data_IF_856053609855
#
_entry.id   IF_856053609855
#
_cell.length_a   1.000
_cell.length_b   1.000
_cell.length_c   1.000
_cell.angle_alpha   90.00
_cell.angle_beta   90.00
_cell.angle_gamma   90.00
#
_symmetry.space_group_name_H-M   'P 1'
#
loop_
_entity.id
_entity.type
_entity.pdbx_description
1 polymer ?
#
# COMPACT_ATOMS: atom_id res chain seq x y z
N UNK A 1 12.86 21.92 -24.82
CA UNK A 1 13.21 21.03 -24.61
C UNK A 1 12.14 19.69 -25.21
N UNK A 2 12.72 18.59 -25.50
CA UNK A 2 12.24 17.77 -26.52
C UNK A 2 10.65 17.06 -25.41
N UNK A 3 9.20 17.22 -26.08
CA UNK A 3 8.42 16.69 -25.39
C UNK A 3 8.25 15.52 -25.41
N UNK A 4 8.01 14.01 -24.32
CA UNK A 4 7.76 12.99 -24.47
C UNK A 4 6.67 12.47 -24.63
N UNK A 5 5.87 11.72 -25.78
CA UNK A 5 4.56 11.57 -25.16
C UNK A 5 4.75 9.94 -25.16
N UNK A 6 3.52 9.58 -24.31
CA UNK A 6 3.03 8.14 -23.93
C UNK A 6 1.57 7.78 -23.98
N UNK A 7 0.84 6.81 -23.42
CA UNK A 7 -0.12 6.43 -23.91
C UNK A 7 -0.71 6.72 -22.39
N UNK A 8 -0.09 6.09 -21.47
CA UNK A 8 -0.92 6.83 -20.32
C UNK A 8 0.51 7.27 -19.44
N UNK A 9 -0.14 8.18 -18.31
CA UNK A 9 0.97 8.33 -17.38
C UNK A 9 0.50 8.23 -16.02
N UNK A 10 1.37 7.78 -15.26
CA UNK A 10 1.03 7.32 -13.92
C UNK A 10 1.66 8.33 -12.88
N UNK A 11 0.78 9.02 -11.63
CA UNK A 11 1.61 9.36 -10.43
C UNK A 11 1.16 8.34 -9.23
N UNK A 12 2.62 7.97 -8.75
CA UNK A 12 2.54 7.41 -7.57
C UNK A 12 3.05 5.60 -8.35
N UNK A 13 4.00 5.49 -7.63
CA UNK A 13 4.31 4.03 -7.49
C UNK A 13 4.60 3.23 -6.44
N UNK A 14 3.46 3.36 -5.71
CA UNK A 14 2.60 2.34 -4.78
C UNK A 14 2.01 1.42 -5.55
N UNK A 15 1.32 0.30 -4.76
CA UNK A 15 0.85 -1.19 -5.07
C UNK A 15 0.09 -1.04 -6.60
N UNK A 16 -0.94 0.13 -6.14
CA UNK A 16 -1.74 0.62 -7.79
C UNK A 16 -1.14 1.21 -8.56
N UNK A 17 -0.16 2.20 -8.69
CA UNK A 17 0.15 2.43 -9.89
C UNK A 17 1.14 1.51 -10.49
N UNK A 18 1.86 0.55 -9.74
CA UNK A 18 2.54 -0.71 -10.29
C UNK A 18 1.98 -1.49 -10.86
N UNK A 19 0.76 -2.15 -9.81
CA UNK A 19 0.02 -3.03 -10.55
C UNK A 19 -0.65 -2.47 -12.16
N UNK A 20 -1.07 -1.00 -11.66
CA UNK A 20 -1.85 -0.19 -12.90
C UNK A 20 -0.84 -0.41 -14.50
N UNK A 21 0.26 0.36 -13.77
CA UNK A 21 1.75 -0.06 -15.18
C UNK A 21 1.79 -1.00 -15.62
N UNK A 22 2.52 -2.13 -14.71
CA UNK A 22 2.76 -3.15 -15.38
C UNK A 22 1.40 -4.01 -15.94
N UNK A 23 -0.03 -3.88 -15.63
CA UNK A 23 -0.42 -4.26 -16.65
C UNK A 23 -0.97 -4.05 -17.77
N UNK A 24 -1.03 -2.34 -17.96
CA UNK A 24 -1.11 -1.43 -19.11
C UNK A 24 0.07 -1.72 -19.89
N UNK A 25 1.61 -1.80 -19.63
CA UNK A 25 2.45 -2.13 -20.50
C UNK A 25 2.55 -3.60 -20.65
N UNK A 26 2.20 -4.56 -20.14
CA UNK A 26 1.97 -6.14 -20.91
C UNK A 26 0.70 -6.32 -22.22
N UNK A 27 -0.38 -4.89 -22.43
CA UNK A 27 -1.26 -5.01 -23.25
C UNK A 27 -0.75 -4.14 -24.36
N UNK A 28 0.51 -3.69 -24.44
CA UNK A 28 1.65 -3.19 -25.27
C UNK A 28 1.28 -1.62 -24.81
N UNK A 29 0.57 -0.89 -24.43
CA UNK A 29 0.80 0.31 -23.93
C UNK A 29 2.64 0.86 -23.86
N UNK A 30 2.62 2.21 -23.95
CA UNK A 30 3.86 3.11 -23.61
C UNK A 30 3.23 3.85 -21.84
N UNK A 31 4.13 3.65 -21.10
CA UNK A 31 3.68 3.40 -19.91
C UNK A 31 4.88 4.90 -19.34
N UNK A 32 4.27 5.86 -18.94
CA UNK A 32 5.14 6.36 -18.12
C UNK A 32 4.39 6.81 -16.63
N UNK A 33 5.49 5.95 -15.16
CA UNK A 33 5.49 5.31 -13.89
C UNK A 33 6.12 7.02 -13.09
N UNK A 34 5.72 7.90 -12.50
CA UNK A 34 6.23 8.87 -11.74
C UNK A 34 6.33 8.80 -10.12
N UNK A 35 7.64 8.82 -9.56
CA UNK A 35 7.59 8.80 -8.34
C UNK A 35 8.13 9.42 -7.91
N UNK A 36 7.47 10.45 -6.17
CA UNK A 36 8.36 11.70 -5.66
C UNK A 36 9.54 10.83 -4.78
N UNK A 37 9.07 9.46 -4.56
CA UNK A 37 10.12 9.24 -3.51
C UNK A 37 11.16 8.08 -4.70
N UNK A 38 12.19 7.63 -3.15
CA UNK A 38 13.23 6.71 -3.59
C UNK A 38 12.94 5.09 -3.42
N UNK A 39 12.65 4.15 -4.34
CA UNK A 39 12.26 2.77 -3.81
C UNK A 39 13.76 2.14 -3.35
N UNK A 40 13.97 1.72 -2.55
CA UNK A 40 12.94 0.83 -1.36
C UNK A 40 12.60 2.04 -0.68
N UNK A 41 10.95 1.86 0.06
CA UNK A 41 10.53 3.29 1.33
C UNK A 41 9.95 2.72 2.01
N UNK A 42 9.56 3.25 3.25
CA UNK A 42 8.70 2.60 4.48
C UNK A 42 7.26 3.00 3.86
N UNK A 43 6.92 2.43 4.21
CA UNK A 43 4.86 2.47 4.07
C UNK A 43 4.59 1.69 4.70
N UNK A 44 3.23 1.85 5.60
CA UNK A 44 2.46 1.04 6.83
C UNK A 44 1.28 0.13 5.50
N UNK A 45 0.89 -0.71 5.57
CA UNK A 45 -0.11 -1.90 5.48
C UNK A 45 0.32 -3.09 5.20
N UNK A 46 0.70 -3.93 5.94
CA UNK A 46 1.47 -5.02 5.52
C UNK A 46 0.87 -6.16 5.89
N UNK A 47 -0.21 -6.18 6.03
CA UNK A 47 -1.38 -7.54 5.93
C UNK A 47 -2.29 -7.35 5.07
N UNK A 48 -1.55 -8.52 4.01
CA UNK A 48 -2.31 -9.00 2.73
C UNK A 48 -3.62 -9.65 3.06
N UNK A 49 -4.21 -10.04 1.72
CA UNK A 49 -5.31 -10.57 1.78
C UNK A 49 -5.63 -11.65 0.72
N UNK A 50 -6.12 -13.00 0.34
CA UNK A 50 -6.04 -13.57 -0.61
C UNK A 50 -6.26 -13.36 -1.79
N UNK A 51 -7.66 -12.40 -2.20
CA UNK A 51 -7.95 -11.71 -3.32
C UNK A 51 -6.16 -11.05 -3.87
N UNK A 52 -5.63 -10.99 -3.39
CA UNK A 52 -4.11 -10.37 -3.62
C UNK A 52 -3.54 -11.18 -4.71
N UNK A 53 -3.51 -12.55 -4.45
CA UNK A 53 -2.88 -14.07 -4.93
C UNK A 53 -3.31 -13.46 -6.79
N UNK A 54 -4.24 -13.21 -7.10
CA UNK A 54 -4.93 -13.28 -8.15
C UNK A 54 -4.06 -12.50 -9.17
N UNK A 55 -4.12 -10.69 -8.66
CA UNK A 55 -3.59 -9.41 -8.79
C UNK A 55 -1.52 -10.35 -9.25
N UNK A 56 -1.07 -10.61 -8.32
CA UNK A 56 0.50 -11.54 -8.37
C UNK A 56 0.44 -11.72 -9.39
N UNK A 57 -0.51 -12.88 -9.72
CA UNK A 57 0.01 -13.76 -10.82
C UNK A 57 -0.51 -13.38 -12.40
N UNK A 58 -1.43 -12.42 -12.34
CA UNK A 58 -1.15 -11.80 -13.55
C UNK A 58 -0.47 -10.70 -13.64
N UNK A 59 0.23 -10.34 -12.62
CA UNK A 59 1.51 -9.40 -13.03
C UNK A 59 3.11 -10.23 -13.00
N UNK A 60 2.76 -11.49 -12.72
CA UNK A 60 3.81 -12.34 -12.92
C UNK A 60 4.82 -12.43 -11.46
N UNK A 61 4.57 -12.06 -10.62
CA UNK A 61 5.06 -11.59 -9.24
C UNK A 61 5.24 -12.44 -8.57
N UNK A 62 6.38 -13.51 -8.24
CA UNK A 62 6.83 -13.92 -7.07
C UNK A 62 6.49 -13.80 -5.75
N UNK A 63 5.59 -13.34 -5.04
CA UNK A 63 5.57 -12.68 -4.20
C UNK A 63 5.53 -13.94 -2.41
N UNK A 64 5.17 -14.93 -2.54
CA UNK A 64 5.80 -15.64 -1.84
C UNK A 64 7.12 -15.86 -0.86
N UNK A 65 8.08 -15.74 -1.84
CA UNK A 65 9.44 -15.34 -1.50
C UNK A 65 9.72 -13.97 -0.55
N UNK A 66 10.28 -14.28 0.46
CA UNK A 66 10.75 -13.45 1.60
C UNK A 66 9.81 -12.73 2.14
N UNK A 67 8.58 -13.36 2.00
CA UNK A 67 7.16 -12.95 2.47
C UNK A 67 6.78 -13.99 3.56
N UNK A 68 5.83 -13.54 5.00
CA UNK A 68 5.31 -14.22 5.70
C UNK A 68 4.25 -15.02 5.67
N UNK A 69 3.96 -16.47 5.70
CA UNK A 69 2.85 -16.44 4.71
C UNK A 69 1.85 -16.29 6.08
N UNK A 70 0.56 -16.58 5.42
CA UNK A 70 -0.55 -15.86 6.29
C UNK A 70 -1.40 -16.40 6.56
N UNK A 71 -1.97 -17.47 7.67
CA UNK A 71 -2.26 -18.54 7.79
C UNK A 71 -3.92 -18.02 7.82
N UNK A 72 -4.35 -17.00 8.76
CA UNK A 72 -5.52 -16.14 9.07
C UNK A 72 -5.95 -15.02 9.30
N UNK A 73 -6.70 -14.76 10.12
CA UNK A 73 -6.58 -13.45 10.95
C UNK A 73 -7.63 -13.86 12.35
N UNK A 74 -7.25 -13.43 13.56
CA UNK A 74 -7.53 -13.43 14.91
C UNK A 74 -8.19 -12.07 15.18
N UNK A 75 -9.10 -11.62 15.84
CA UNK A 75 -9.90 -11.01 16.53
C UNK A 75 -10.03 -11.64 18.21
N UNK A 76 -9.62 -10.91 18.89
CA UNK A 76 -9.61 -11.17 20.51
C UNK A 76 -10.05 -9.87 21.29
N UNK A 77 -10.99 -9.86 21.59
CA UNK A 77 -11.89 -8.61 22.57
C UNK A 77 -11.22 -8.66 23.87
N UNK A 78 -10.50 -7.92 24.53
CA UNK A 78 -9.64 -7.76 25.88
C UNK A 78 -10.47 -7.58 27.18
N UNK A 79 -12.08 -7.08 26.60
CA UNK A 79 -12.83 -6.77 27.31
C UNK A 79 -13.68 -8.13 27.86
N UNK A 80 -14.46 -8.58 26.65
CA UNK A 80 -14.81 -10.05 27.42
C UNK A 80 -14.29 -11.11 27.00
N UNK A 81 -13.21 -11.13 26.71
CA UNK A 81 -12.31 -12.11 26.69
C UNK A 81 -12.86 -13.14 25.27
N UNK A 82 -13.59 -12.61 24.33
CA UNK A 82 -13.95 -13.57 22.95
C UNK A 82 -13.01 -13.37 21.86
N UNK A 83 -12.63 -14.75 21.69
CA UNK A 83 -11.93 -15.11 20.57
C UNK A 83 -12.64 -15.15 19.34
N UNK A 84 -12.33 -14.98 18.05
CA UNK A 84 -12.36 -15.23 17.03
C UNK A 84 -11.85 -15.60 16.02
N UNK A 85 -11.43 -16.28 15.20
CA UNK A 85 -10.59 -16.82 14.00
C UNK A 85 -11.40 -17.19 13.09
N UNK A 86 -10.62 -16.71 11.90
CA UNK A 86 -11.12 -16.48 10.36
C UNK A 86 -9.46 -16.99 9.58
N UNK A 87 -9.50 -18.48 9.29
CA UNK A 87 -8.87 -19.39 8.89
C UNK A 87 -8.67 -18.84 6.89
N UNK A 88 -7.86 -18.77 6.46
CA UNK A 88 -7.58 -18.18 5.48
C UNK A 88 -7.26 -19.70 4.59
N UNK A 89 -8.45 -20.82 4.47
CA UNK A 89 -8.36 -21.80 3.97
C UNK A 89 -9.16 -21.53 2.56
N UNK A 90 -8.15 -21.56 1.42
CA UNK A 90 -9.01 -22.00 -0.14
C UNK A 90 -7.69 -22.14 -0.99
N UNK A 91 -8.04 -21.52 -2.66
CA UNK A 91 -7.38 -21.50 -3.55
C UNK A 91 -5.99 -20.49 -3.75
N UNK A 92 -6.33 -19.73 -2.94
CA UNK A 92 -5.77 -17.96 -3.25
C UNK A 92 -5.01 -18.04 -1.43
N UNK A 93 -3.03 -17.83 -1.67
CA UNK A 93 -2.36 -17.63 -0.73
C UNK A 93 -2.61 -16.11 -0.13
N UNK A 94 -1.82 -15.72 0.91
CA UNK A 94 -1.51 -14.47 0.99
C UNK A 94 -0.50 -14.01 2.30
N UNK A 95 -0.06 -13.10 2.52
CA UNK A 95 1.18 -13.02 3.20
C UNK A 95 1.45 -11.75 4.03
N UNK A 96 2.31 -11.51 4.98
CA UNK A 96 2.35 -10.51 5.50
C UNK A 96 3.80 -9.89 4.99
N UNK A 97 3.82 -8.79 4.49
CA UNK A 97 4.99 -8.07 3.57
C UNK A 97 5.09 -6.76 4.27
N UNK A 98 6.64 -7.06 4.47
CA UNK A 98 7.54 -5.89 4.50
C UNK A 98 7.49 -4.68 2.98
N UNK A 99 6.38 -3.44 3.14
CA UNK A 99 6.34 -2.59 2.54
C UNK A 99 7.14 -2.45 1.29
N UNK A 100 8.26 -1.68 2.12
CA UNK A 100 9.36 -1.56 1.64
C UNK A 100 10.31 -2.40 0.06
N UNK A 101 10.26 -3.34 0.63
CA UNK A 101 10.21 -4.49 -0.17
C UNK A 101 9.97 -4.93 -1.01
N UNK A 102 8.40 -5.24 -0.58
CA UNK A 102 7.04 -5.44 -1.78
C UNK A 102 6.63 -4.27 -3.23
N UNK A 103 6.93 -3.18 -2.37
CA UNK A 103 6.69 -2.21 -3.58
C UNK A 103 7.64 -2.07 -4.49
N UNK A 104 9.27 -2.06 -3.88
CA UNK A 104 10.56 -2.37 -4.59
C UNK A 104 10.13 -3.29 -5.71
N UNK A 105 9.56 -4.35 -5.53
CA UNK A 105 9.74 -5.63 -6.12
C UNK A 105 8.69 -5.84 -7.25
N UNK A 106 7.52 -4.62 -7.15
CA UNK A 106 6.39 -4.61 -7.83
C UNK A 106 6.57 -3.41 -8.74
N UNK A 107 7.56 -2.49 -8.22
CA UNK A 107 8.36 -1.41 -8.78
C UNK A 107 9.38 -1.78 -10.14
N UNK A 108 10.14 -2.90 -9.47
CA UNK A 108 11.18 -3.51 -10.48
C UNK A 108 10.76 -4.54 -11.75
N UNK A 109 9.24 -5.05 -11.38
CA UNK A 109 8.85 -6.14 -12.19
C UNK A 109 8.13 -5.04 -13.21
N UNK A 110 7.09 -3.55 -12.95
CA UNK A 110 7.12 -2.74 -13.96
C UNK A 110 8.17 -2.19 -15.37
N UNK A 111 9.66 -1.81 -13.98
CA UNK A 111 10.27 -1.72 -15.65
C UNK A 111 11.07 -2.75 -16.18
N UNK A 112 10.81 -4.11 -15.45
CA UNK A 112 10.82 -5.22 -16.24
C UNK A 112 10.14 -5.69 -17.59
N UNK A 113 8.91 -5.41 -17.45
CA UNK A 113 7.91 -5.10 -18.26
C UNK A 113 7.65 -3.98 -19.42
N UNK A 114 9.03 -3.47 -19.46
CA UNK A 114 9.01 -1.75 -20.71
C UNK A 114 8.30 -0.52 -19.80
N UNK A 115 7.98 -0.60 -18.76
CA UNK A 115 7.31 0.80 -18.21
C UNK A 115 8.63 1.88 -17.96
N UNK A 116 8.13 3.25 -18.23
CA UNK A 116 9.59 4.34 -18.02
C UNK A 116 8.94 4.78 -16.99
N UNK A 117 10.01 4.26 -15.65
CA UNK A 117 9.85 4.15 -14.41
C UNK A 117 10.76 5.88 -13.84
N UNK A 118 10.37 6.91 -13.33
CA UNK A 118 10.73 7.92 -12.55
C UNK A 118 11.08 8.32 -11.29
N UNK A 119 11.70 8.06 -10.76
CA UNK A 119 11.95 8.44 -9.03
C UNK A 119 12.34 9.52 -8.83
N UNK A 120 12.17 9.99 -7.49
CA UNK A 120 12.75 11.57 -6.50
C UNK A 120 11.87 12.67 -7.45
N UNK A 121 10.77 12.42 -8.82
CA UNK A 121 10.29 13.70 -9.30
C UNK A 121 8.86 13.57 -8.94
N UNK A 122 8.54 14.69 -8.77
CA UNK A 122 7.35 15.53 -7.72
C UNK A 122 6.01 16.10 -8.96
N UNK A 123 5.50 15.63 -9.02
CA UNK A 123 4.27 15.79 -10.17
C UNK A 123 4.05 17.29 -9.45
N UNK A 124 3.63 17.74 -10.28
CA UNK A 124 3.66 19.79 -9.64
C UNK A 124 2.35 20.42 -10.55
N UNK A 125 1.97 19.92 -11.30
CA UNK A 125 0.45 19.69 -12.34
C UNK A 125 0.24 19.11 -13.17
N UNK A 126 -1.22 18.63 -13.35
CA UNK A 126 -1.84 17.68 -14.17
C UNK A 126 -2.76 18.47 -14.88
N UNK A 127 -3.02 18.79 -16.36
CA UNK A 127 -3.94 19.28 -16.94
C UNK A 127 -4.32 17.97 -17.98
N UNK A 128 -5.77 17.65 -17.57
CA UNK A 128 -6.61 16.73 -18.91
C UNK A 128 -7.53 17.58 -19.73
N UNK A 129 -7.03 17.40 -20.78
CA UNK A 129 -8.06 17.63 -21.73
C UNK A 129 -9.05 17.25 -22.68
N UNK A 130 -9.66 16.77 -23.83
CA UNK A 130 -10.26 15.76 -24.61
C UNK A 130 -9.22 14.87 -25.05
N UNK A 131 -7.93 16.18 -26.07
CA UNK A 131 -7.51 15.21 -27.02
C UNK A 131 -6.08 14.65 -26.09
N UNK A 132 -5.30 15.57 -25.10
CA UNK A 132 -4.35 14.80 -24.49
C UNK A 132 -4.70 15.36 -22.82
N UNK A 133 -3.43 14.82 -22.17
CA UNK A 133 -2.82 14.75 -21.07
C UNK A 133 -1.56 15.64 -21.13
N UNK A 134 -1.61 16.78 -20.44
CA UNK A 134 -0.23 17.36 -20.14
C UNK A 134 0.31 17.43 -18.85
N UNK A 135 1.54 17.09 -18.07
CA UNK A 135 1.86 16.93 -17.16
C UNK A 135 3.24 17.34 -16.76
N UNK A 136 3.23 18.33 -15.72
CA UNK A 136 4.75 18.97 -14.88
C UNK A 136 5.02 18.31 -14.10
N UNK A 137 6.42 18.36 -13.76
CA UNK A 137 6.78 17.49 -12.75
C UNK A 137 7.86 19.01 -12.12
N UNK A 138 8.83 18.73 -11.18
CA UNK A 138 9.54 19.43 -10.48
C UNK A 138 10.83 19.05 -11.97
N UNK A 139 11.14 18.67 -12.55
CA UNK A 139 12.06 18.11 -13.37
C UNK A 139 11.80 18.18 -15.04
N UNK A 140 10.70 17.82 -15.35
CA UNK A 140 10.66 17.34 -16.83
C UNK A 140 8.91 18.03 -17.26
N UNK A 141 8.77 18.20 -18.41
CA UNK A 141 7.16 18.11 -18.99
C UNK A 141 6.91 16.73 -19.84
N UNK A 142 5.80 16.38 -19.76
CA UNK A 142 5.66 15.27 -20.47
C UNK A 142 3.91 15.55 -21.31
N UNK A 143 3.86 14.90 -22.12
CA UNK A 143 2.54 14.44 -22.96
C UNK A 143 1.65 13.31 -22.68
N UNK A 144 1.15 12.81 -22.68
CA UNK A 144 -0.09 11.91 -23.03
C UNK A 144 -1.64 11.63 -23.26
N UNK A 145 -2.06 10.38 -23.60
CA UNK A 145 -3.64 10.11 -23.71
C UNK A 145 -4.28 9.96 -22.36
N UNK A 146 -3.47 9.03 -21.16
CA UNK A 146 -4.25 9.24 -20.24
C UNK A 146 -3.69 9.40 -18.95
N UNK A 147 -4.29 9.98 -17.75
CA UNK A 147 -3.62 10.05 -16.44
C UNK A 147 -4.32 8.94 -15.50
N UNK A 148 -3.75 8.65 -15.02
CA UNK A 148 -3.69 7.60 -13.79
C UNK A 148 -3.40 8.58 -12.18
N UNK A 149 -4.06 8.45 -11.41
CA UNK A 149 -4.05 8.94 -10.09
C UNK A 149 -3.66 8.13 -8.92
N UNK A 150 -2.45 7.24 -8.94
CA UNK A 150 -2.50 6.25 -7.77
C UNK A 150 -1.36 7.29 -6.79
N UNK A 151 -1.46 8.13 -6.92
CA UNK A 151 -0.60 9.06 -5.49
C UNK A 151 -1.31 9.07 -3.91
N UNK A 152 -1.92 7.48 -4.12
CA UNK A 152 -2.25 7.35 -2.51
C UNK A 152 -2.96 8.18 -1.74
N UNK A 153 -3.08 8.58 -0.55
CA UNK A 153 -3.60 9.46 0.61
C UNK A 153 -3.09 10.91 0.12
N UNK A 154 -2.17 11.27 -0.98
CA UNK A 154 -2.06 12.53 -1.39
C UNK A 154 -3.30 12.92 -2.69
N UNK A 155 -3.89 12.08 -3.03
CA UNK A 155 -5.57 12.28 -3.67
C UNK A 155 -4.89 13.47 -4.20
N UNK A 156 -4.07 13.41 -5.16
CA UNK A 156 -3.44 14.69 -5.80
C UNK A 156 -5.07 15.20 -7.04
N UNK A 157 -5.33 14.15 -7.61
CA UNK A 157 -6.60 15.10 -9.02
C UNK A 157 -8.24 14.86 -7.62
N UNK A 158 -8.21 14.56 -6.91
CA UNK A 158 -9.35 14.26 -5.67
C UNK A 158 -9.01 15.81 -5.54
N UNK A 159 -8.20 16.49 -4.64
CA UNK A 159 -7.67 17.72 -4.35
C UNK A 159 -8.16 18.91 -5.13
N UNK A 160 -7.40 18.70 -6.66
CA UNK A 160 -7.38 19.57 -7.58
C UNK A 160 -8.84 19.48 -7.77
N UNK A 161 -10.05 19.10 -8.54
CA UNK A 161 -11.06 18.44 -8.67
C UNK A 161 -12.16 19.36 -7.18
N UNK A 162 -11.44 19.20 -6.27
CA UNK A 162 -12.82 19.19 -5.04
C UNK A 162 -13.43 17.92 -5.33
N UNK A 163 -13.12 16.35 -5.10
CA UNK A 163 -14.09 16.20 -5.60
C UNK A 163 -13.59 14.86 -4.18
N UNK A 164 -12.92 15.26 -3.63
CA UNK A 164 -13.07 14.28 -1.92
C UNK A 164 -13.73 13.97 -1.19
N UNK A 165 -15.07 13.13 -1.39
CA UNK A 165 -15.99 13.14 -0.37
C UNK A 165 -15.47 12.25 0.91
N UNK A 166 -15.22 13.13 2.18
CA UNK A 166 -14.96 12.74 3.41
C UNK A 166 -16.24 11.63 3.98
N UNK A 167 -16.10 10.62 4.29
CA UNK A 167 -16.85 9.60 5.17
C UNK A 167 -16.30 10.18 6.78
N UNK A 168 -18.10 10.89 6.98
CA UNK A 168 -18.73 11.21 8.38
C UNK A 168 -17.81 10.22 9.36
N UNK A 169 -17.72 10.02 10.37
CA UNK A 169 -17.13 9.52 11.58
C UNK A 169 -16.13 8.49 11.42
N UNK A 170 -15.39 8.53 10.45
CA UNK A 170 -14.49 7.76 10.03
C UNK A 170 -13.26 8.16 10.86
N UNK A 171 -12.96 9.02 11.50
CA UNK A 171 -11.77 10.04 11.94
C UNK A 171 -11.34 9.15 12.67
N UNK A 172 -10.15 7.88 12.47
CA UNK A 172 -9.69 7.50 12.86
C UNK A 172 -7.85 7.89 13.40
N UNK A 173 -7.38 7.70 13.86
CA UNK A 173 -5.70 8.15 13.94
C UNK A 173 -5.56 6.84 14.24
N UNK A 174 -4.13 6.19 14.14
CA UNK A 174 -3.23 5.44 14.18
C UNK A 174 -1.80 5.86 14.42
N UNK A 175 -1.57 5.21 16.05
CA UNK A 175 -0.23 4.97 16.20
C UNK A 175 0.96 3.91 15.80
N UNK A 176 1.84 3.35 15.55
CA UNK A 176 2.15 2.27 15.05
C UNK A 176 4.26 2.36 15.25
N UNK A 177 4.25 1.28 15.49
CA UNK A 177 5.52 0.82 15.42
C UNK A 177 6.52 -0.54 15.34
N UNK A 178 7.13 -0.54 14.57
CA UNK A 178 8.00 -2.01 14.18
C UNK A 178 8.85 -2.59 15.87
N UNK A 179 8.66 -3.66 16.18
CA UNK A 179 9.49 -4.56 17.18
C UNK A 179 10.09 -5.25 17.00
N UNK A 180 11.42 -6.23 17.00
CA UNK A 180 12.01 -6.95 17.18
C UNK A 180 11.34 -7.95 19.08
N UNK A 181 11.20 -9.60 18.32
CA UNK A 181 10.74 -10.21 19.53
C UNK A 181 11.76 -11.16 19.80
N UNK A 182 11.85 -11.33 21.45
CA UNK A 182 12.20 -12.76 21.73
C UNK A 182 12.02 -13.52 21.46
N UNK A 183 12.62 -14.74 20.72
CA UNK A 183 12.27 -15.78 20.93
C UNK A 183 11.66 -16.66 22.06
N UNK A 184 10.65 -16.75 21.95
CA UNK A 184 9.58 -17.61 23.03
C UNK A 184 8.71 -18.59 22.42
N UNK A 185 8.02 -19.47 23.07
CA UNK A 185 6.82 -20.38 22.25
C UNK A 185 6.06 -19.59 21.75
N UNK A 186 5.54 -18.24 22.16
CA UNK A 186 4.61 -17.93 21.95
C UNK A 186 4.59 -16.68 20.10
N UNK A 187 6.60 -16.59 20.51
CA UNK A 187 6.25 -15.54 19.37
C UNK A 187 6.70 -16.97 18.57
N UNK A 188 7.07 -17.88 18.56
CA UNK A 188 7.29 -18.99 17.63
C UNK A 188 5.80 -19.20 16.87
N UNK A 189 5.14 -19.66 17.99
CA UNK A 189 3.48 -19.93 17.43
C UNK A 189 2.90 -18.92 16.85
N UNK A 190 2.97 -17.84 17.05
CA UNK A 190 3.07 -16.88 16.23
C UNK A 190 3.48 -16.58 14.72
N UNK A 191 4.59 -16.09 15.00
CA UNK A 191 5.35 -16.50 13.10
C UNK A 191 4.90 -17.70 12.31
N UNK A 192 4.98 -18.77 13.10
CA UNK A 192 4.90 -20.12 12.22
C UNK A 192 2.97 -20.04 11.68
N UNK A 193 2.13 -19.05 12.36
CA UNK A 193 0.89 -19.19 11.38
C UNK A 193 1.24 -17.99 10.79
N UNK A 194 1.73 -16.69 11.15
CA UNK A 194 1.56 -15.92 10.45
C UNK A 194 0.42 -15.23 10.33
N UNK A 195 -0.63 -15.43 11.23
CA UNK A 195 -2.03 -14.28 11.56
C UNK A 195 -1.91 -12.93 11.89
N UNK A 196 -2.42 -12.42 11.33
CA UNK A 196 -2.74 -10.82 11.98
C UNK A 196 -3.68 -11.12 13.58
N UNK A 197 -3.35 -10.81 14.25
CA UNK A 197 -4.02 -10.38 15.45
C UNK A 197 -4.65 -9.35 15.55
N UNK A 198 -5.63 -9.18 15.89
CA UNK A 198 -6.32 -7.60 16.39
C UNK A 198 -6.88 -7.38 17.78
N UNK A 199 -6.42 -6.97 18.45
CA UNK A 199 -7.31 -6.87 19.88
C UNK A 199 -8.04 -5.82 19.81
N UNK A 200 -9.16 -5.53 20.42
CA UNK A 200 -10.57 -4.81 20.49
C UNK A 200 -10.21 -4.16 22.17
N UNK A 201 -10.11 -2.95 22.05
CA UNK A 201 -10.13 -2.59 23.59
C UNK A 201 -11.60 -1.38 23.53
N UNK A 202 -11.77 -0.63 24.51
CA UNK A 202 -12.99 0.43 25.21
C UNK A 202 -12.67 1.64 24.08
N UNK A 203 -11.28 1.53 23.58
CA UNK A 203 -10.79 2.95 23.15
C UNK A 203 -10.55 2.78 21.83
N UNK A 204 -10.64 1.37 21.15
CA UNK A 204 -9.93 1.44 19.59
C UNK A 204 -9.74 -0.04 19.45
N UNK A 205 -8.79 -0.48 18.55
CA UNK A 205 -7.92 -1.72 18.15
C UNK A 205 -6.80 -1.60 18.44
N UNK A 206 -5.71 -2.65 18.81
CA UNK A 206 -4.31 -2.75 18.19
C UNK A 206 -3.95 -3.90 17.30
N UNK A 207 -3.74 -3.52 16.26
CA UNK A 207 -3.05 -4.69 15.41
C UNK A 207 -1.35 -5.26 15.61
N UNK A 208 -1.29 -6.66 15.36
CA UNK A 208 -0.17 -7.37 15.60
C UNK A 208 0.01 -7.82 14.46
N UNK A 209 0.81 -7.47 13.31
CA UNK A 209 1.52 -8.16 12.14
C UNK A 209 2.65 -9.10 12.19
N UNK A 210 2.81 -10.05 12.39
CA UNK A 210 4.11 -10.43 12.29
C UNK A 210 4.58 -10.27 11.10
N UNK A 211 5.83 -10.22 10.79
CA UNK A 211 6.40 -10.05 9.51
C UNK A 211 7.80 -10.74 9.58
N UNK A 212 8.42 -11.13 8.39
CA UNK A 212 9.97 -11.49 8.40
C UNK A 212 11.01 -11.10 9.28
N UNK A 213 12.11 -11.99 9.49
CA UNK A 213 13.17 -12.18 10.77
C UNK A 213 12.27 -10.87 11.91
N UNK A 214 11.37 -12.28 12.11
CA UNK A 214 10.97 -12.17 13.71
C UNK A 214 10.48 -10.77 14.31
N UNK A 215 10.19 -9.48 13.52
CA UNK A 215 9.65 -8.75 13.63
C UNK A 215 8.14 -8.72 13.65
N UNK A 216 7.56 -7.76 14.63
CA UNK A 216 5.91 -7.18 14.69
C UNK A 216 5.74 -5.67 14.52
N UNK A 217 4.70 -5.72 13.73
CA UNK A 217 4.31 -4.18 13.50
C UNK A 217 3.10 -4.32 14.27
N UNK A 218 3.24 -3.62 15.47
CA UNK A 218 2.27 -3.21 16.10
C UNK A 218 1.51 -1.25 16.11
N UNK A 219 0.02 -1.85 15.82
CA UNK A 219 -0.48 0.08 16.24
C UNK A 219 -2.02 -0.14 16.31
N UNK A 220 -1.78 0.91 16.90
CA UNK A 220 -3.08 1.42 17.91
C UNK A 220 -3.95 2.25 16.98
N UNK A 221 -5.47 1.59 16.48
CA UNK A 221 -6.04 2.60 16.00
C UNK A 221 -7.51 2.70 16.51
N UNK A 222 -7.49 4.37 17.02
CA UNK A 222 -8.82 4.70 17.68
C UNK A 222 -9.34 6.02 17.18
N UNK A 223 -10.72 5.89 17.64
CA UNK A 223 -11.58 7.40 16.75
C UNK A 223 -11.33 8.35 17.43
N UNK A 224 -11.28 9.75 16.62
CA UNK A 224 -10.98 10.99 17.36
C UNK A 224 -11.98 11.67 18.30
N UNK A 225 -12.93 11.06 18.26
CA UNK A 225 -14.28 11.34 19.07
C UNK A 225 -14.06 10.65 20.71
N UNK A 226 -12.87 9.92 20.63
CA UNK A 226 -12.28 9.53 22.03
C UNK A 226 -11.50 9.97 22.58
N UNK A 227 -10.67 11.16 21.68
CA UNK A 227 -9.47 12.51 22.19
C UNK A 227 -9.87 13.37 23.25
N UNK A 228 -9.91 13.45 24.14
CA UNK A 228 -9.79 14.52 25.11
C UNK A 228 -9.61 15.81 23.85
N UNK A 229 -9.98 17.35 23.99
CA UNK A 229 -9.41 18.53 22.97
C UNK A 229 -8.27 18.77 23.89
N UNK A 230 -6.83 18.09 23.17
CA UNK A 230 -5.80 18.44 23.33
C UNK A 230 -5.44 19.59 22.91
N UNK A 231 -6.01 20.51 23.81
CA UNK A 231 -5.09 21.84 22.78
C UNK A 231 -3.64 22.16 23.19
N UNK A 232 -2.84 22.04 22.21
CA UNK A 232 -1.26 22.63 21.80
C UNK A 232 -1.36 23.77 22.59
N UNK A 233 -0.69 24.57 23.80
CA UNK A 233 -0.70 25.37 24.18
C UNK A 233 0.58 25.94 23.57
#
# INVERSE_FOLDING_TARGET
MEQKNYDVIIAGAGPAGTTAATLLAQYGHSVLLIERDQHPRFHIGESMLPMSESVMKRLGVAWGEGNLKKGGAEFIDEVSGRHTYFPFQGKYRTFQVERSVFDKRLFDNAIEHGVIAKQQEQVMAVICSESHVQLDTDKAHYQGRYFIDATGRDALMGKKLSSIDKIKNLGKFALYQHYKLAETEVSKELFAHGNIKTLLSDIGWVWCIPLTFERLSVGLGISTKQLPDINYS
#
